data_IF_402305474016
#
_entry.id   IF_402305474016
#
_cell.length_a   1.000
_cell.length_b   1.000
_cell.length_c   1.000
_cell.angle_alpha   90.00
_cell.angle_beta   90.00
_cell.angle_gamma   90.00
#
_symmetry.space_group_name_H-M   'P 1'
#
loop_
_entity.id
_entity.type
_entity.pdbx_description
1 polymer ?
#
# COMPACT_ATOMS: atom_id res chain seq x y z
N UNK A 1 -11.46 -16.54 4.31
CA UNK A 1 -11.59 -17.19 2.75
C UNK A 1 -10.56 -16.35 1.72
N UNK A 2 -11.10 -15.27 1.18
CA UNK A 2 -10.00 -14.41 0.10
C UNK A 2 -9.11 -14.84 0.56
N UNK A 3 -8.56 -14.09 1.58
CA UNK A 3 -6.95 -14.27 2.45
C UNK A 3 -6.27 -15.92 3.06
N UNK A 4 -6.89 -16.84 2.68
CA UNK A 4 -6.48 -17.92 2.86
C UNK A 4 -5.94 -18.57 1.75
N UNK A 5 -7.33 -18.55 0.76
CA UNK A 5 -6.99 -18.77 -0.80
C UNK A 5 -6.04 -18.40 -1.35
N UNK A 6 -5.56 -17.29 -0.94
CA UNK A 6 -3.79 -16.67 -1.42
C UNK A 6 -3.10 -16.96 -0.80
N UNK A 7 -3.38 -17.12 0.73
CA UNK A 7 -1.59 -18.08 1.37
C UNK A 7 -1.84 -19.33 0.63
N UNK A 8 -2.74 -20.26 0.56
CA UNK A 8 -2.65 -21.48 -0.68
C UNK A 8 -1.91 -21.61 -1.69
N UNK A 9 -2.57 -20.59 -2.76
CA UNK A 9 -2.09 -20.40 -3.76
C UNK A 9 -0.47 -19.77 -3.81
N UNK A 10 0.20 -18.77 -2.74
CA UNK A 10 1.45 -18.52 -2.63
C UNK A 10 2.38 -19.88 -1.93
N UNK A 11 1.66 -20.32 -1.51
CA UNK A 11 2.26 -21.79 -0.76
C UNK A 11 2.72 -22.87 -2.28
N UNK A 12 1.19 -23.12 -3.06
CA UNK A 12 1.65 -24.05 -4.16
C UNK A 12 2.72 -23.11 -4.65
N UNK A 13 2.96 -22.45 -4.93
CA UNK A 13 4.07 -21.63 -6.29
C UNK A 13 5.46 -21.61 -5.62
N UNK A 14 5.62 -21.14 -4.14
CA UNK A 14 6.76 -20.71 -3.99
C UNK A 14 7.26 -21.23 -2.16
N UNK A 15 6.15 -22.55 -2.06
CA UNK A 15 6.88 -23.09 -0.71
C UNK A 15 5.75 -22.26 0.59
N UNK A 16 6.04 -23.17 1.59
CA UNK A 16 5.07 -22.66 2.93
C UNK A 16 5.87 -21.13 3.49
N UNK A 17 7.32 -21.32 3.46
CA UNK A 17 8.04 -20.52 3.36
C UNK A 17 8.10 -19.09 3.03
N UNK A 18 7.31 -19.02 2.05
CA UNK A 18 7.44 -17.70 1.03
C UNK A 18 6.04 -16.96 1.72
N UNK A 19 5.09 -17.72 2.83
CA UNK A 19 3.90 -16.94 3.35
C UNK A 19 4.55 -15.95 4.76
N UNK A 20 5.14 -16.56 5.88
CA UNK A 20 5.99 -15.79 6.37
C UNK A 20 6.50 -14.43 6.05
N UNK A 21 7.32 -14.74 4.64
CA UNK A 21 8.45 -13.74 4.44
C UNK A 21 7.68 -12.46 2.94
N UNK A 22 6.28 -13.07 2.50
CA UNK A 22 5.65 -11.85 2.25
C UNK A 22 4.70 -11.09 3.47
N UNK A 23 4.27 -12.12 4.34
CA UNK A 23 3.81 -10.88 5.11
C UNK A 23 4.97 -10.01 5.91
N UNK A 24 5.99 -10.31 6.00
CA UNK A 24 6.78 -9.83 6.33
C UNK A 24 7.23 -8.14 5.63
N UNK A 25 7.29 -8.96 4.85
CA UNK A 25 7.63 -7.48 3.98
C UNK A 25 6.00 -6.62 3.93
N UNK A 26 4.83 -7.29 4.02
CA UNK A 26 3.78 -6.18 3.54
C UNK A 26 3.75 -5.59 4.59
N UNK A 27 3.91 -6.34 6.36
CA UNK A 27 3.90 -5.67 7.46
C UNK A 27 5.46 -4.40 7.79
N UNK A 28 6.48 -4.62 7.03
CA UNK A 28 7.76 -3.50 7.07
C UNK A 28 7.39 -2.40 6.33
N UNK A 29 6.44 -2.69 5.29
CA UNK A 29 6.03 -1.33 4.00
C UNK A 29 4.92 -0.53 5.04
N UNK A 30 3.78 -1.29 5.17
CA UNK A 30 2.75 -1.04 6.05
C UNK A 30 3.20 -0.30 7.80
N UNK A 31 3.64 -0.30 8.04
CA UNK A 31 4.63 0.16 9.62
C UNK A 31 5.57 1.19 8.64
N UNK A 32 6.21 1.60 7.87
CA UNK A 32 7.12 2.57 7.85
C UNK A 32 6.05 3.89 6.88
N UNK A 33 4.83 3.42 6.20
CA UNK A 33 4.09 4.59 5.36
C UNK A 33 2.85 4.78 6.46
N UNK A 34 2.84 4.37 7.57
CA UNK A 34 1.87 4.40 8.51
C UNK A 34 2.84 5.80 9.76
N UNK A 35 4.12 5.12 9.87
CA UNK A 35 4.79 6.00 10.54
C UNK A 35 4.94 7.43 9.94
N UNK A 36 5.48 7.50 8.69
CA UNK A 36 5.08 8.26 8.05
C UNK A 36 4.31 9.54 7.72
N UNK A 37 3.13 9.19 7.50
CA UNK A 37 1.82 9.29 7.59
C UNK A 37 1.26 10.27 8.94
N UNK A 38 1.86 9.61 10.08
CA UNK A 38 1.66 10.11 11.58
C UNK A 38 3.09 10.87 12.08
N UNK A 39 3.87 11.22 11.15
CA UNK A 39 4.62 12.57 11.62
C UNK A 39 4.53 13.64 10.32
N UNK A 40 3.60 13.46 9.62
CA UNK A 40 2.92 14.61 8.25
C UNK A 40 4.22 14.64 7.25
N UNK A 41 4.92 13.68 7.18
CA UNK A 41 5.60 13.54 6.00
C UNK A 41 5.45 13.06 4.57
N UNK A 42 5.20 14.31 3.91
CA UNK A 42 4.29 14.00 2.63
C UNK A 42 5.12 13.28 1.87
N UNK A 43 4.06 12.71 1.03
CA UNK A 43 4.86 11.83 -0.35
C UNK A 43 5.53 12.77 -1.37
N UNK A 44 6.41 12.31 -2.11
CA UNK A 44 7.36 12.75 -3.44
C UNK A 44 5.92 13.50 -4.70
N UNK A 45 5.81 14.60 -4.89
CA UNK A 45 5.31 15.14 -6.04
C UNK A 45 5.37 14.10 -7.03
N UNK A 46 6.48 13.68 -7.77
CA UNK A 46 6.67 12.81 -8.63
C UNK A 46 5.99 11.49 -8.85
N UNK A 47 6.27 11.46 -7.31
CA UNK A 47 5.59 9.70 -6.83
C UNK A 47 3.89 9.84 -6.94
N UNK A 48 3.50 10.95 -6.31
CA UNK A 48 2.01 10.96 -6.11
C UNK A 48 1.27 10.86 -8.14
N UNK A 49 2.44 11.98 -8.71
CA UNK A 49 1.61 11.91 -10.42
C UNK A 49 1.83 10.88 -10.69
N UNK A 50 2.76 10.07 -11.05
CA UNK A 50 2.92 8.51 -11.43
C UNK A 50 2.50 7.57 -11.08
N UNK A 51 1.39 7.61 -10.02
CA UNK A 51 0.57 6.44 -9.23
C UNK A 51 -0.49 6.90 -9.31
N UNK A 52 -0.82 8.29 -10.01
CA UNK A 52 -2.41 8.83 -10.19
C UNK A 52 -3.19 7.49 -10.79
N UNK A 53 -3.22 6.74 -11.84
CA UNK A 53 -3.97 5.86 -12.22
C UNK A 53 -3.97 4.50 -12.12
N UNK A 54 -3.16 4.27 -11.04
CA UNK A 54 -3.38 2.82 -10.30
C UNK A 54 -3.60 3.02 -9.00
N UNK A 55 -3.67 4.31 -8.83
CA UNK A 55 -4.77 4.89 -7.65
C UNK A 55 -5.96 4.78 -7.62
N UNK A 56 -6.42 5.58 -8.55
CA UNK A 56 -7.62 5.56 -9.28
C UNK A 56 -8.20 4.32 -9.56
N UNK A 57 -7.26 2.95 -10.32
CA UNK A 57 -8.02 1.99 -10.51
C UNK A 57 -8.23 1.19 -9.21
N UNK A 58 -7.66 1.36 -8.42
CA UNK A 58 -7.90 0.77 -7.25
C UNK A 58 -8.72 0.99 -6.16
N UNK A 59 -9.46 2.28 -6.29
CA UNK A 59 -9.89 3.27 -5.54
C UNK A 59 -9.45 3.94 -4.66
N UNK A 60 -8.27 3.72 -4.39
CA UNK A 60 -7.61 4.26 -3.22
C UNK A 60 -7.66 5.60 -2.50
N UNK A 61 -8.51 6.52 -3.73
CA UNK A 61 -8.87 7.56 -3.23
C UNK A 61 -9.98 7.99 -2.39
N UNK A 62 -11.10 6.86 -2.38
CA UNK A 62 -11.82 6.41 -1.44
C UNK A 62 -11.98 6.17 -0.10
N UNK A 63 -10.81 5.83 0.21
CA UNK A 63 -10.43 5.79 1.47
C UNK A 63 -10.17 6.98 2.49
N UNK A 64 -10.86 7.14 3.66
CA UNK A 64 -10.30 8.15 4.75
C UNK A 64 -8.88 8.40 4.73
N UNK A 65 -8.41 7.98 4.99
CA UNK A 65 -6.74 8.41 4.72
C UNK A 65 -6.35 8.29 3.35
N UNK A 66 -6.54 8.67 2.28
CA UNK A 66 -6.48 9.67 1.55
C UNK A 66 -6.15 10.87 1.50
N UNK A 67 -6.13 10.92 2.27
CA UNK A 67 -5.89 12.56 2.85
C UNK A 67 -4.79 13.07 3.51
N UNK A 68 -4.08 12.00 3.89
CA UNK A 68 -2.52 12.10 4.35
C UNK A 68 -1.71 12.07 2.76
N UNK A 69 -2.38 12.06 1.58
CA UNK A 69 -1.60 12.24 0.33
C UNK A 69 -2.73 13.32 -0.18
N UNK A 70 -3.28 13.54 -0.58
CA UNK A 70 -3.98 14.33 -1.52
C UNK A 70 -3.95 16.04 -0.51
N UNK A 71 -3.95 15.87 0.66
CA UNK A 71 -3.89 17.98 1.20
C UNK A 71 -2.69 18.41 1.16
N UNK A 72 -1.70 17.63 0.51
CA UNK A 72 -0.02 18.16 0.11
C UNK A 72 -0.27 18.95 -1.56
N UNK A 73 -1.15 18.55 -1.87
CA UNK A 73 -0.51 18.77 -3.81
C UNK A 73 -2.35 19.45 -3.86
N UNK A 74 -2.03 20.45 -4.50
CA UNK A 74 -3.36 21.02 -5.35
C UNK A 74 -3.67 20.29 -6.13
N UNK A 75 -4.77 20.97 -6.36
CA UNK A 75 -5.50 20.07 -7.97
C UNK A 75 -5.25 21.29 -8.92
N UNK A 76 -4.30 21.24 -9.59
CA UNK A 76 -4.36 22.33 -10.86
C UNK A 76 -4.58 20.89 -11.97
#
# INVERSE_FOLDING_TARGET
MALDAARASLENVLGAAAIPAASAIAANFSKNDRIANGLGIPHDPIMVKTTKDVREQLGLDNFKSAINTLKYFSSD
#
